data_IF_747001791410
#
_entry.id   IF_747001791410
#
_cell.length_a   1.000
_cell.length_b   1.000
_cell.length_c   1.000
_cell.angle_alpha   90.00
_cell.angle_beta   90.00
_cell.angle_gamma   90.00
#
_symmetry.space_group_name_H-M   'P 1'
#
loop_
_entity.id
_entity.type
_entity.pdbx_description
1 polymer ?
#
# COMPACT_ATOMS: atom_id res chain seq x y z
N UNK A 1 -37.15 52.39 -15.50
CA UNK A 1 -36.79 50.49 -15.51
C UNK A 1 -35.96 50.41 -15.71
N UNK A 2 -34.72 49.66 -15.29
CA UNK A 2 -33.60 48.79 -15.78
C UNK A 2 -34.08 47.71 -15.49
N UNK A 3 -34.09 46.73 -15.82
CA UNK A 3 -33.77 45.09 -16.38
C UNK A 3 -32.46 45.38 -16.36
N UNK A 4 -31.95 44.51 -14.88
CA UNK A 4 -30.70 43.98 -14.29
C UNK A 4 -31.40 42.66 -14.66
N UNK A 5 -30.48 42.32 -15.69
CA UNK A 5 -30.04 40.90 -15.63
C UNK A 5 -29.24 39.98 -14.81
N UNK A 6 -29.72 39.61 -13.66
CA UNK A 6 -28.71 38.66 -13.23
C UNK A 6 -28.34 37.26 -13.05
N UNK A 7 -27.39 37.33 -13.58
CA UNK A 7 -26.57 36.11 -14.25
C UNK A 7 -26.49 35.33 -13.22
N UNK A 8 -27.15 33.57 -13.35
CA UNK A 8 -27.02 32.92 -12.26
C UNK A 8 -25.33 32.96 -11.38
N UNK A 9 -25.47 33.22 -10.23
CA UNK A 9 -23.99 32.88 -9.37
C UNK A 9 -23.09 32.04 -10.36
N UNK A 10 -21.49 32.29 -10.53
CA UNK A 10 -20.66 31.25 -10.54
C UNK A 10 -20.85 29.78 -10.27
N UNK A 11 -20.98 29.40 -11.40
CA UNK A 11 -20.86 27.63 -10.99
C UNK A 11 -19.96 27.32 -10.23
N UNK A 12 -19.89 26.23 -9.22
CA UNK A 12 -18.71 25.90 -8.08
C UNK A 12 -17.93 25.49 -9.27
N UNK A 13 -16.66 26.41 -9.20
CA UNK A 13 -15.52 25.41 -9.42
C UNK A 13 -15.18 24.28 -8.97
N UNK A 14 -15.00 23.26 -9.98
CA UNK A 14 -14.83 22.21 -9.34
C UNK A 14 -13.04 22.34 -9.37
N UNK A 15 -12.47 21.78 -7.87
CA UNK A 15 -10.76 21.84 -8.02
C UNK A 15 -10.58 20.59 -7.82
N UNK A 16 -10.02 20.43 -8.83
CA UNK A 16 -9.09 18.96 -9.54
C UNK A 16 -8.07 18.76 -8.69
N UNK A 17 -7.99 18.74 -7.23
CA UNK A 17 -7.15 18.28 -6.31
C UNK A 17 -6.69 16.78 -5.67
N UNK A 18 -5.97 16.70 -4.90
CA UNK A 18 -5.79 15.31 -4.05
C UNK A 18 -6.96 15.14 -3.28
N UNK A 19 -7.83 16.22 -2.71
CA UNK A 19 -8.74 15.62 -1.52
C UNK A 19 -9.81 15.45 -2.44
N UNK A 20 -10.06 15.94 -3.88
CA UNK A 20 -11.22 15.34 -4.17
C UNK A 20 -10.94 14.11 -4.60
N UNK A 21 -9.89 13.01 -4.86
CA UNK A 21 -9.94 11.94 -4.99
C UNK A 21 -9.39 11.02 -4.04
N UNK A 22 -9.11 11.83 -2.59
CA UNK A 22 -8.92 10.59 -1.42
C UNK A 22 -10.20 10.02 -0.75
N UNK A 23 -11.29 10.36 -1.76
CA UNK A 23 -12.74 9.66 -0.72
C UNK A 23 -12.90 8.85 -1.47
N UNK A 24 -12.12 8.17 -2.75
CA UNK A 24 -12.27 7.29 -3.54
C UNK A 24 -11.72 6.14 -2.90
N UNK A 25 -12.12 4.81 -3.16
CA UNK A 25 -11.25 3.89 -2.71
C UNK A 25 -9.84 3.28 -4.12
N UNK A 26 -9.14 2.59 -4.01
CA UNK A 26 -8.00 2.24 -4.41
C UNK A 26 -8.67 1.80 -6.61
N UNK A 27 -9.58 0.69 -5.84
CA UNK A 27 -9.96 -0.04 -7.36
C UNK A 27 -10.71 1.20 -8.36
N UNK A 28 -11.58 1.93 -7.83
CA UNK A 28 -12.44 3.15 -8.32
C UNK A 28 -11.33 4.08 -9.04
N UNK A 29 -10.17 4.50 -8.02
CA UNK A 29 -9.06 5.33 -8.32
C UNK A 29 -8.79 4.64 -9.94
N UNK A 30 -8.28 3.66 -10.03
CA UNK A 30 -7.16 2.85 -10.63
C UNK A 30 -8.44 2.51 -12.02
N UNK A 31 -9.63 2.51 -11.71
CA UNK A 31 -10.64 2.16 -12.97
C UNK A 31 -10.85 3.50 -13.56
N UNK A 32 -11.01 4.55 -12.90
CA UNK A 32 -10.78 5.78 -13.72
C UNK A 32 -9.92 6.24 -14.67
N UNK A 33 -8.56 5.87 -13.60
CA UNK A 33 -7.11 5.99 -14.61
C UNK A 33 -7.18 5.33 -16.01
N UNK A 34 -7.62 4.11 -16.11
CA UNK A 34 -7.35 3.08 -17.30
C UNK A 34 -8.81 3.91 -18.46
N UNK A 35 -9.55 3.96 -17.70
CA UNK A 35 -10.65 4.85 -18.64
C UNK A 35 -10.35 6.24 -19.14
N UNK A 36 -9.38 7.15 -18.95
CA UNK A 36 -9.09 8.47 -18.85
C UNK A 36 -7.53 7.71 -19.88
N UNK A 37 -7.14 7.22 -19.67
CA UNK A 37 -6.08 6.75 -20.74
C UNK A 37 -6.66 5.88 -21.60
N UNK A 38 -7.47 4.84 -22.09
CA UNK A 38 -8.10 4.56 -22.82
C UNK A 38 -8.87 5.94 -23.92
N UNK A 39 -9.63 6.43 -23.37
CA UNK A 39 -10.57 7.35 -24.05
C UNK A 39 -9.10 8.39 -24.76
N UNK A 40 -8.01 8.60 -24.08
CA UNK A 40 -6.69 9.79 -24.51
C UNK A 40 -6.25 8.95 -25.85
N UNK A 41 -6.43 7.38 -25.56
CA UNK A 41 -5.44 6.81 -26.65
C UNK A 41 -6.37 6.47 -27.91
N UNK A 42 -7.50 6.68 -28.42
CA UNK A 42 -8.68 7.00 -29.15
C UNK A 42 -8.48 7.96 -29.37
N UNK A 43 -8.76 8.91 -28.64
CA UNK A 43 -8.41 10.76 -29.58
C UNK A 43 -7.25 10.43 -30.18
N UNK A 44 -5.76 10.19 -29.72
CA UNK A 44 -4.74 10.43 -30.28
C UNK A 44 -4.40 9.28 -31.39
N UNK A 45 -4.93 8.66 -31.36
CA UNK A 45 -4.95 7.89 -32.79
C UNK A 45 -5.87 7.97 -33.71
N UNK A 46 -6.80 8.84 -33.87
CA UNK A 46 -7.40 10.02 -35.22
C UNK A 46 -6.81 11.23 -35.46
N UNK A 47 -6.06 10.86 -36.51
CA UNK A 47 -4.89 11.79 -36.98
C UNK A 47 -5.45 13.25 -37.42
N UNK A 48 -6.81 13.47 -37.08
CA UNK A 48 -7.48 14.69 -37.10
C UNK A 48 -7.97 15.70 -35.93
N UNK A 49 -8.03 14.92 -34.66
CA UNK A 49 -8.12 15.52 -32.97
C UNK A 49 -6.71 15.46 -32.43
N UNK A 50 -6.41 16.36 -31.89
CA UNK A 50 -5.55 16.85 -30.76
C UNK A 50 -5.91 17.08 -29.55
N UNK A 51 -5.80 16.40 -28.33
CA UNK A 51 -5.82 17.04 -27.11
C UNK A 51 -5.71 18.96 -27.09
N UNK A 52 -6.59 19.54 -26.84
CA UNK A 52 -6.31 20.92 -26.45
C UNK A 52 -6.53 21.24 -25.27
N UNK A 53 -5.40 22.85 -24.72
CA UNK A 53 -5.69 23.00 -23.46
C UNK A 53 -7.21 23.84 -23.09
N UNK A 54 -7.56 22.91 -22.39
CA UNK A 54 -9.30 22.83 -21.53
C UNK A 54 -10.33 22.29 -22.10
N UNK A 55 -10.11 21.48 -22.77
CA UNK A 55 -10.86 20.41 -23.45
C UNK A 55 -10.96 19.37 -22.55
N UNK A 56 -12.11 18.81 -22.67
CA UNK A 56 -12.76 17.87 -21.69
C UNK A 56 -11.59 16.23 -21.17
N UNK A 57 -10.88 15.85 -21.98
CA UNK A 57 -9.38 15.39 -22.17
C UNK A 57 -8.53 15.51 -21.35
N UNK A 58 -8.17 17.12 -21.68
CA UNK A 58 -7.01 17.34 -21.21
C UNK A 58 -7.53 17.18 -19.56
N UNK A 59 -8.66 18.45 -18.87
CA UNK A 59 -9.15 18.45 -17.64
C UNK A 59 -9.30 16.95 -16.84
N UNK A 60 -9.47 15.35 -18.09
CA UNK A 60 -9.84 14.41 -17.43
C UNK A 60 -8.29 13.74 -17.06
N UNK A 61 -6.86 13.98 -18.27
CA UNK A 61 -6.10 13.86 -17.96
C UNK A 61 -5.09 14.34 -16.59
N UNK A 62 -5.68 15.68 -16.33
CA UNK A 62 -5.54 15.88 -14.87
C UNK A 62 -6.47 15.28 -14.04
N UNK A 63 -7.45 14.73 -14.00
CA UNK A 63 -8.43 14.25 -12.99
C UNK A 63 -7.12 12.70 -12.82
N UNK A 64 -6.89 12.03 -13.83
CA UNK A 64 -6.10 11.06 -14.36
C UNK A 64 -5.22 10.91 -12.88
N UNK A 65 -3.88 12.08 -13.61
CA UNK A 65 -2.77 12.60 -12.59
C UNK A 65 -2.83 12.70 -11.25
N UNK A 66 -4.09 13.43 -10.20
CA UNK A 66 -4.19 13.28 -9.48
C UNK A 66 -4.80 12.20 -8.69
N UNK A 67 -5.55 11.41 -9.34
CA UNK A 67 -5.65 9.79 -9.09
C UNK A 67 -4.69 8.87 -8.85
N UNK A 68 -3.98 8.94 -9.30
CA UNK A 68 -2.53 8.27 -9.49
C UNK A 68 -1.32 9.15 -8.73
N UNK A 69 -1.77 10.44 -8.05
CA UNK A 69 -0.99 10.67 -7.02
C UNK A 69 -1.49 10.34 -5.44
N UNK A 70 -2.91 10.44 -5.30
CA UNK A 70 -3.07 9.73 -4.42
C UNK A 70 -3.13 7.88 -4.22
N UNK A 71 -3.17 7.50 -5.25
CA UNK A 71 -2.83 5.93 -5.51
C UNK A 71 -1.18 5.47 -4.72
N UNK A 72 -0.43 6.46 -5.43
CA UNK A 72 1.45 6.11 -5.46
C UNK A 72 1.39 6.72 -3.81
N UNK A 73 0.77 8.14 -3.00
CA UNK A 73 1.20 8.54 -1.54
C UNK A 73 0.31 7.22 -0.68
N UNK A 74 -0.12 6.46 -0.97
CA UNK A 74 -1.24 5.74 -0.58
C UNK A 74 -0.35 4.47 -0.55
N UNK A 75 0.14 4.18 -1.62
CA UNK A 75 0.66 3.01 -0.98
C UNK A 75 2.24 3.01 -0.75
N UNK A 76 2.78 4.21 -1.29
CA UNK A 76 4.36 4.25 -0.75
C UNK A 76 4.25 5.69 0.97
N UNK A 77 3.23 6.40 0.93
CA UNK A 77 3.46 7.69 1.94
C UNK A 77 4.48 8.55 1.48
N UNK A 78 4.81 8.71 0.54
CA UNK A 78 5.55 9.51 -0.38
C UNK A 78 5.00 10.67 -1.54
N UNK A 79 5.24 11.94 -1.50
CA UNK A 79 4.72 12.73 -2.91
C UNK A 79 5.57 12.00 -4.38
N UNK A 80 4.58 11.79 -5.34
CA UNK A 80 4.93 11.18 -6.23
C UNK A 80 6.19 12.78 -6.71
N UNK A 81 6.11 13.71 -6.83
CA UNK A 81 6.50 14.76 -7.81
C UNK A 81 7.86 15.28 -6.65
N UNK A 82 8.01 14.55 -5.37
CA UNK A 82 9.35 14.65 -4.95
C UNK A 82 9.90 13.70 -5.55
N UNK A 83 9.38 12.68 -5.26
CA UNK A 83 9.98 11.49 -5.60
C UNK A 83 10.48 11.11 -7.21
N UNK A 84 9.82 11.61 -8.42
CA UNK A 84 10.03 11.64 -9.43
C UNK A 84 11.50 12.63 -9.76
N UNK A 85 11.08 13.78 -8.92
CA UNK A 85 11.82 14.88 -8.49
C UNK A 85 13.54 14.58 -8.53
N UNK A 86 13.73 13.49 -7.25
CA UNK A 86 15.07 13.03 -6.80
C UNK A 86 15.37 11.77 -7.93
N UNK A 87 14.34 11.44 -8.38
CA UNK A 87 14.98 10.60 -9.55
C UNK A 87 15.45 11.08 -10.64
N UNK A 88 15.01 12.09 -11.49
CA UNK A 88 15.53 12.88 -12.49
C UNK A 88 16.61 13.44 -12.39
N UNK A 89 17.05 14.18 -10.82
CA UNK A 89 18.02 14.95 -10.33
C UNK A 89 19.09 13.86 -10.18
N UNK A 90 18.79 12.58 -9.79
CA UNK A 90 19.86 11.55 -9.16
C UNK A 90 20.43 10.98 -10.83
N UNK A 91 19.33 10.46 -11.71
CA UNK A 91 19.91 10.65 -13.54
C UNK A 91 20.35 11.25 -14.05
N UNK A 92 20.14 12.86 -13.69
CA UNK A 92 20.79 13.76 -14.32
C UNK A 92 22.61 13.77 -13.83
N UNK A 93 22.73 13.65 -12.69
CA UNK A 93 23.95 13.43 -11.86
C UNK A 93 24.76 12.07 -13.02
N UNK A 94 24.11 11.11 -13.17
CA UNK A 94 24.84 10.14 -13.99
C UNK A 94 25.20 10.65 -15.48
N UNK A 95 24.11 11.30 -15.69
CA UNK A 95 24.11 11.65 -17.15
C UNK A 95 25.50 12.89 -17.56
N UNK A 96 25.13 13.28 -16.52
CA UNK A 96 26.08 14.82 -16.76
C UNK A 96 27.27 14.28 -16.28
N UNK A 97 27.19 14.06 -14.69
CA UNK A 97 28.51 14.28 -14.06
C UNK A 97 29.27 12.98 -13.59
N UNK A 98 29.15 11.59 -14.81
CA UNK A 98 29.35 10.27 -15.03
C UNK A 98 29.34 9.67 -13.38
N UNK A 99 28.67 9.85 -12.79
CA UNK A 99 28.39 9.05 -11.28
C UNK A 99 27.71 8.01 -11.70
N UNK A 100 27.89 6.75 -10.87
CA UNK A 100 27.13 5.77 -10.77
C UNK A 100 25.76 5.67 -11.32
N UNK A 101 25.16 4.80 -12.27
CA UNK A 101 23.46 4.84 -12.92
C UNK A 101 23.05 4.45 -11.15
N UNK A 102 21.97 5.51 -11.05
CA UNK A 102 21.06 5.22 -9.71
C UNK A 102 20.59 4.03 -9.47
N UNK A 103 19.85 3.52 -8.68
CA UNK A 103 18.89 2.35 -8.87
C UNK A 103 17.46 2.62 -8.67
N UNK A 104 16.97 4.04 -8.73
CA UNK A 104 15.58 4.60 -8.31
C UNK A 104 15.01 3.94 -7.81
N UNK A 105 15.14 3.24 -6.78
CA UNK A 105 14.44 2.92 -5.76
C UNK A 105 13.09 3.84 -5.24
N UNK A 106 12.03 2.84 -5.42
CA UNK A 106 11.12 3.97 -4.53
C UNK A 106 10.68 3.74 -3.44
N UNK A 107 10.71 4.97 -2.80
CA UNK A 107 10.68 4.58 -0.98
C UNK A 107 9.52 4.77 -0.18
N UNK A 108 9.39 3.69 -0.06
CA UNK A 108 7.98 3.15 1.10
C UNK A 108 8.36 3.37 2.52
N UNK A 109 7.13 3.94 3.06
CA UNK A 109 7.44 4.34 4.22
C UNK A 109 7.23 3.08 5.65
N UNK A 110 8.45 2.56 6.19
CA UNK A 110 8.49 1.75 6.87
C UNK A 110 7.53 1.91 8.22
N UNK A 111 7.07 0.68 8.97
CA UNK A 111 6.63 0.37 10.14
C UNK A 111 8.13 0.91 11.15
N UNK A 112 8.28 2.13 12.08
CA UNK A 112 9.87 2.19 12.69
C UNK A 112 10.06 0.82 13.70
N UNK A 113 9.17 -0.13 14.26
CA UNK A 113 9.53 -1.21 15.03
C UNK A 113 9.63 -2.23 13.83
N UNK A 114 11.16 -2.72 14.52
CA UNK A 114 10.94 -4.22 13.49
C UNK A 114 10.66 -5.23 13.80
N UNK A 115 10.75 -6.71 13.45
CA UNK A 115 9.50 -8.03 14.09
C UNK A 115 10.67 -8.13 15.10
N UNK A 116 10.04 -8.47 15.97
CA UNK A 116 10.93 -9.25 17.33
C UNK A 116 10.82 -10.62 17.02
N UNK A 117 12.63 -10.35 17.69
CA UNK A 117 13.66 -11.69 17.23
C UNK A 117 12.86 -12.88 18.08
N UNK A 118 13.21 -14.26 17.87
CA UNK A 118 12.66 -15.47 18.45
C UNK A 118 12.88 -15.32 20.04
N UNK A 119 13.85 -14.85 20.55
CA UNK A 119 14.59 -14.43 21.97
C UNK A 119 13.94 -13.72 22.96
N UNK A 120 12.89 -12.75 22.00
CA UNK A 120 11.94 -11.58 22.59
C UNK A 120 10.81 -12.60 23.62
N UNK A 121 10.73 -13.92 23.39
CA UNK A 121 9.63 -15.05 23.22
C UNK A 121 10.22 -16.45 24.56
N UNK A 122 11.73 -16.44 24.54
CA UNK A 122 11.98 -17.59 25.12
C UNK A 122 11.46 -17.59 26.60
N UNK A 123 11.57 -16.12 27.18
CA UNK A 123 11.15 -15.90 29.34
C UNK A 123 9.51 -16.62 28.83
N UNK A 124 8.39 -16.67 27.95
CA UNK A 124 7.03 -16.27 27.86
C UNK A 124 6.60 -17.60 28.21
N UNK A 125 5.37 -18.21 29.00
CA UNK A 125 5.13 -19.08 29.80
C UNK A 125 4.20 -19.76 28.34
N UNK A 126 3.39 -20.83 28.31
CA UNK A 126 2.43 -21.39 26.86
C UNK A 126 1.13 -20.31 26.97
N UNK A 127 1.08 -20.13 27.88
CA UNK A 127 -0.17 -19.37 27.76
C UNK A 127 0.17 -18.02 27.41
N UNK A 128 1.34 -17.46 27.73
CA UNK A 128 1.84 -16.21 27.10
C UNK A 128 1.92 -16.04 25.79
N UNK A 129 2.91 -17.18 25.08
CA UNK A 129 2.88 -17.27 24.27
C UNK A 129 1.47 -17.31 23.29
N UNK A 130 0.49 -18.07 23.65
CA UNK A 130 -0.64 -18.31 22.94
C UNK A 130 -1.33 -16.81 23.00
N UNK A 131 -1.13 -16.45 24.03
CA UNK A 131 -2.09 -14.85 23.87
C UNK A 131 -1.24 -13.43 23.45
N UNK A 132 0.21 -13.67 22.92
CA UNK A 132 0.72 -13.21 22.29
C UNK A 132 0.27 -13.02 20.15
N UNK A 133 0.36 -14.85 20.36
CA UNK A 133 -0.11 -14.83 18.76
C UNK A 133 -1.21 -14.52 18.47
N UNK A 134 -2.36 -14.73 19.57
CA UNK A 134 -3.55 -14.27 19.35
C UNK A 134 -3.87 -12.93 19.12
N UNK A 135 -3.19 -11.61 19.76
CA UNK A 135 -3.08 -10.51 20.40
C UNK A 135 -2.50 -9.60 18.74
N UNK A 136 -1.45 -10.02 18.29
CA UNK A 136 -0.65 -9.81 17.31
C UNK A 136 -1.45 -10.23 15.94
N UNK A 137 -1.93 -11.56 15.85
CA UNK A 137 -2.95 -12.05 15.03
C UNK A 137 -4.53 -10.91 14.72
N UNK A 138 -4.76 -10.20 15.83
CA UNK A 138 -6.15 -10.05 16.25
C UNK A 138 -5.42 -8.53 15.48
N UNK A 139 -4.42 -8.18 16.29
CA UNK A 139 -4.14 -6.86 15.35
C UNK A 139 -3.90 -6.29 14.18
N UNK A 140 -3.14 -7.35 13.50
CA UNK A 140 -2.99 -7.63 12.02
C UNK A 140 -4.49 -7.64 11.53
N UNK A 141 -5.72 -8.51 12.24
CA UNK A 141 -6.83 -8.55 11.43
C UNK A 141 -7.55 -7.01 11.40
N UNK A 142 -6.82 -6.51 12.48
CA UNK A 142 -8.06 -4.63 12.47
C UNK A 142 -7.45 -4.03 11.61
N UNK A 143 -5.84 -3.50 11.13
CA UNK A 143 -5.47 -3.40 10.52
C UNK A 143 -5.40 -3.40 8.89
N UNK A 144 -6.00 -4.58 8.43
CA UNK A 144 -6.11 -5.08 7.17
C UNK A 144 -7.95 -4.96 6.98
N UNK A 145 -8.64 -5.34 8.00
CA UNK A 145 -9.94 -4.63 7.46
C UNK A 145 -10.31 -3.29 8.02
N UNK A 146 -10.04 -2.77 8.93
CA UNK A 146 -10.00 -1.19 7.95
C UNK A 146 -9.78 -0.33 7.04
N UNK A 147 -9.30 -1.25 6.03
CA UNK A 147 -8.82 -0.99 4.32
C UNK A 147 -8.26 0.32 4.35
N UNK A 148 -7.56 0.37 4.92
CA UNK A 148 -6.60 1.38 4.86
C UNK A 148 -5.48 1.40 3.99
N UNK A 149 -5.25 1.97 2.39
CA UNK A 149 -4.71 2.34 1.58
C UNK A 149 -3.36 2.83 1.77
N UNK A 150 -3.32 3.09 3.17
CA UNK A 150 -1.43 3.65 3.70
C UNK A 150 -0.65 2.17 4.10
N UNK A 151 0.23 2.99 3.00
CA UNK A 151 1.19 1.82 3.25
C UNK A 151 2.13 1.35 5.00
N UNK A 152 2.10 2.20 5.41
CA UNK A 152 2.58 2.48 6.73
C UNK A 152 1.24 1.37 7.73
N UNK A 153 0.16 1.45 7.19
CA UNK A 153 -0.59 0.70 8.12
C UNK A 153 -0.59 -0.90 7.54
N UNK A 154 -0.23 -1.11 6.33
CA UNK A 154 0.06 -2.60 5.76
C UNK A 154 1.21 -3.02 6.32
N UNK A 155 2.37 -2.30 6.39
CA UNK A 155 4.04 -2.53 6.73
C UNK A 155 3.88 -2.66 8.06
N UNK A 156 2.82 -2.09 9.18
CA UNK A 156 2.32 -2.35 10.27
C UNK A 156 1.53 -4.05 10.50
N UNK A 157 1.32 -3.99 10.09
CA UNK A 157 -0.09 -5.35 9.80
C UNK A 157 1.10 -6.42 9.13
N UNK A 158 2.10 -6.34 8.34
CA UNK A 158 3.46 -7.32 8.14
C UNK A 158 4.09 -7.69 9.34
N UNK A 159 4.51 -6.31 9.85
CA UNK A 159 5.34 -7.00 10.88
C UNK A 159 4.68 -7.53 12.20
N UNK A 160 3.20 -7.31 12.73
CA UNK A 160 2.08 -7.92 13.36
C UNK A 160 2.26 -9.37 13.30
N UNK A 161 2.21 -9.69 12.04
CA UNK A 161 2.06 -11.22 11.32
C UNK A 161 3.20 -12.06 11.94
N UNK A 162 4.52 -11.24 11.17
CA UNK A 162 5.44 -11.94 11.55
C UNK A 162 6.04 -12.60 13.33
N UNK A 163 5.30 -11.22 14.39
CA UNK A 163 5.53 -11.71 15.83
C UNK A 163 4.51 -12.53 15.93
N UNK A 164 3.14 -12.78 15.52
CA UNK A 164 2.30 -13.55 15.45
C UNK A 164 2.15 -14.96 15.34
N UNK A 165 3.43 -15.31 14.43
CA UNK A 165 3.73 -16.31 13.48
C UNK A 165 4.65 -16.89 14.28
N UNK A 166 5.74 -15.99 14.97
CA UNK A 166 6.71 -16.34 15.49
C UNK A 166 6.41 -17.12 16.73
N UNK A 167 5.60 -16.14 17.56
CA UNK A 167 4.91 -16.57 18.85
C UNK A 167 4.36 -17.99 18.90
N UNK A 168 3.72 -17.87 17.75
CA UNK A 168 2.94 -19.83 17.70
C UNK A 168 4.03 -20.56 16.85
N UNK A 169 4.86 -20.37 16.87
CA UNK A 169 5.85 -21.03 16.36
C UNK A 169 6.69 -21.73 17.44
N UNK A 170 7.08 -20.83 18.12
CA UNK A 170 8.01 -20.94 19.30
C UNK A 170 6.81 -21.78 20.60
N UNK A 171 5.55 -21.46 20.55
CA UNK A 171 4.36 -22.08 21.03
C UNK A 171 4.52 -23.65 20.68
N UNK A 172 4.44 -23.99 19.44
CA UNK A 172 3.88 -25.50 18.71
C UNK A 172 5.80 -26.33 19.05
N UNK A 173 6.52 -25.70 18.49
CA UNK A 173 7.79 -26.36 19.23
C UNK A 173 7.85 -26.80 20.23
N UNK A 174 7.69 -25.83 21.23
CA UNK A 174 7.65 -26.24 22.61
C UNK A 174 6.50 -27.34 23.50
N UNK A 175 5.12 -27.20 22.47
CA UNK A 175 4.33 -28.03 22.73
C UNK A 175 5.05 -29.60 22.55
N UNK A 176 5.27 -29.74 20.74
CA UNK A 176 5.88 -30.93 20.00
C UNK A 176 7.08 -31.20 20.95
N UNK A 177 8.01 -30.74 21.77
CA UNK A 177 9.14 -31.37 22.20
C UNK A 177 10.53 -30.90 21.70
N UNK A 178 10.14 -29.80 21.25
CA UNK A 178 11.27 -28.86 20.87
C UNK A 178 12.09 -28.67 18.90
N UNK A 179 11.19 -29.58 17.98
CA UNK A 179 11.51 -29.88 17.16
C UNK A 179 10.57 -30.14 15.63
N UNK A 180 10.69 -29.90 14.66
CA UNK A 180 9.64 -29.91 13.87
C UNK A 180 9.59 -31.64 13.52
N UNK A 181 10.55 -31.97 13.63
CA UNK A 181 10.35 -33.77 13.62
C UNK A 181 9.87 -34.27 14.41
N UNK A 182 10.20 -34.02 15.68
CA UNK A 182 8.93 -33.78 17.20
C UNK A 182 7.64 -33.96 16.93
N UNK A 183 7.33 -32.83 16.45
CA UNK A 183 5.88 -32.09 15.93
C UNK A 183 5.65 -32.91 14.71
N UNK A 184 5.96 -33.41 14.12
CA UNK A 184 5.65 -34.80 12.70
C UNK A 184 5.44 -35.52 13.33
N UNK A 185 6.58 -36.64 14.31
CA UNK A 185 5.65 -36.99 15.11
C UNK A 185 4.91 -37.97 15.95
N UNK A 186 4.39 -36.44 16.42
CA UNK A 186 2.87 -36.49 17.28
C UNK A 186 1.60 -36.57 16.15
N UNK A 187 1.70 -35.96 15.18
CA UNK A 187 0.86 -35.66 14.41
C UNK A 187 0.88 -36.41 13.13
N UNK A 188 1.94 -37.62 12.76
CA UNK A 188 1.73 -38.70 12.25
C UNK A 188 0.79 -40.19 13.19
N UNK A 189 1.01 -39.73 14.71
CA UNK A 189 0.34 -40.78 15.32
C UNK A 189 -0.90 -40.95 14.75
N UNK A 190 -1.51 -42.57 14.32
CA UNK A 190 -2.80 -42.86 14.73
C UNK A 190 -3.27 -42.48 16.16
N UNK A 191 -4.60 -42.36 16.44
CA UNK A 191 -5.08 -42.28 17.60
C UNK A 191 -4.85 -43.53 18.13
N UNK A 192 -3.93 -44.50 19.18
CA UNK A 192 -4.18 -45.71 19.45
C UNK A 192 -2.77 -46.80 19.53
N UNK A 193 -1.92 -45.81 18.84
CA UNK A 193 -0.67 -46.47 18.82
C UNK A 193 0.57 -46.04 20.14
N UNK A 194 0.51 -47.08 21.26
CA UNK A 194 1.61 -46.95 22.34
C UNK A 194 2.61 -47.64 21.46
N UNK A 195 3.62 -47.60 22.45
CA UNK A 195 5.00 -47.94 21.73
C UNK A 195 5.25 -49.45 22.09
N UNK A 196 5.11 -50.59 21.87
CA UNK A 196 5.94 -52.08 21.95
C UNK A 196 7.52 -51.74 22.23
#
# INVERSE_FOLDING_TARGET
MKNVIEFPSTLPVEHIDEALFEKNNDAALLLKCFEVVKDVLDVIAEPEYFIENGDDTHIDLYRAFYALKVLFRRRTGHDVAQVAKDHFDAMSRHLLGGEPRPENKIPVVAYPAECLPDEAFDGLTDQQLACAAFNYSDRTRTLIMDHSPIGLALDEARTFSIDATTALRCLVLRLSGGSVEAMAAHIGRKPGETLQ
#
